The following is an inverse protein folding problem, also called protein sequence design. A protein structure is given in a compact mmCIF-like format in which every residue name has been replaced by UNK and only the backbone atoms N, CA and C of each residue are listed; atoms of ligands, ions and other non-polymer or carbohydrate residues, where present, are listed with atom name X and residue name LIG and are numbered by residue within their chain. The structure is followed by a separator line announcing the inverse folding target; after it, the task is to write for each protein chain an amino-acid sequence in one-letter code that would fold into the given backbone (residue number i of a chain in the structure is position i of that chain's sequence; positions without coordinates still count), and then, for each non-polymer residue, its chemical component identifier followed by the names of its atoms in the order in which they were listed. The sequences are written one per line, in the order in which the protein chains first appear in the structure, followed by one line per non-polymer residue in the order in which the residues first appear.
data_IF_868288871902
#
_entry.id   IF_868288871902
#
_cell.length_a   1.000
_cell.length_b   1.000
_cell.length_c   1.000
_cell.angle_alpha   90.00
_cell.angle_beta   90.00
_cell.angle_gamma   90.00
#
_symmetry.space_group_name_H-M   'P 1'
#
loop_
_entity.id
_entity.type
_entity.pdbx_description
1 polymer ?
#
# COMPACT_ATOMS: atom_id res chain seq x y z
N UNK A 1 33.52 -22.00 16.47
CA UNK A 1 32.44 -23.40 15.72
C UNK A 1 33.45 -24.66 15.24
N UNK A 2 32.78 -25.93 15.55
CA UNK A 2 33.18 -27.19 15.13
C UNK A 2 33.42 -27.41 13.96
N UNK A 3 34.08 -28.17 13.84
CA UNK A 3 34.51 -28.80 12.29
C UNK A 3 33.38 -29.16 11.49
N UNK A 4 32.03 -29.67 12.42
CA UNK A 4 30.86 -30.01 11.87
C UNK A 4 29.76 -29.42 11.40
N UNK A 5 29.86 -27.69 11.96
CA UNK A 5 29.48 -26.59 12.10
C UNK A 5 29.30 -26.14 10.77
N UNK A 6 31.00 -26.11 10.32
CA UNK A 6 31.70 -26.05 8.81
C UNK A 6 31.03 -26.36 7.55
N UNK A 7 31.23 -27.80 8.02
CA UNK A 7 30.46 -28.92 6.46
C UNK A 7 29.25 -28.33 6.41
N UNK A 8 28.39 -28.23 7.86
CA UNK A 8 26.56 -28.47 7.75
C UNK A 8 26.59 -26.92 7.03
N UNK A 9 27.35 -25.77 7.44
CA UNK A 9 27.37 -24.75 6.56
C UNK A 9 27.55 -24.38 5.65
N UNK A 10 28.61 -25.19 4.74
CA UNK A 10 29.23 -25.45 3.46
C UNK A 10 27.76 -26.32 2.36
N UNK A 11 27.72 -27.27 3.11
CA UNK A 11 26.27 -27.94 2.48
C UNK A 11 25.03 -27.25 2.54
N UNK A 12 24.66 -26.59 3.00
CA UNK A 12 23.58 -25.96 2.94
C UNK A 12 23.90 -24.40 1.81
N UNK A 13 24.88 -23.97 1.93
CA UNK A 13 25.06 -22.94 0.79
C UNK A 13 25.19 -23.26 -0.37
N UNK A 14 25.97 -24.71 -0.91
CA UNK A 14 25.45 -25.13 -1.89
C UNK A 14 23.96 -25.33 -2.19
N UNK A 15 23.24 -26.33 -1.48
CA UNK A 15 21.96 -26.65 -1.84
C UNK A 15 21.34 -25.59 -2.23
N UNK A 16 21.22 -24.17 -1.25
CA UNK A 16 20.54 -23.21 -1.65
C UNK A 16 21.41 -22.71 -3.01
N UNK A 17 22.72 -23.08 -3.39
CA UNK A 17 23.49 -22.31 -4.88
C UNK A 17 22.36 -23.28 -5.90
N UNK A 18 22.43 -24.51 -5.88
CA UNK A 18 21.60 -25.54 -6.70
C UNK A 18 19.87 -25.19 -6.24
N UNK A 19 19.60 -23.92 -6.16
CA UNK A 19 18.22 -23.78 -5.77
C UNK A 19 17.10 -24.69 -5.26
N UNK A 20 17.46 -25.52 -4.31
CA UNK A 20 16.44 -26.68 -3.76
C UNK A 20 15.62 -25.64 -2.88
N UNK A 21 14.64 -25.96 -2.66
CA UNK A 21 13.65 -25.41 -1.47
C UNK A 21 14.01 -25.47 -0.12
N UNK A 22 14.00 -24.21 0.42
CA UNK A 22 14.45 -24.39 1.68
C UNK A 22 13.51 -25.28 2.90
N UNK A 23 12.63 -25.75 2.49
CA UNK A 23 12.07 -26.52 3.64
C UNK A 23 12.09 -28.05 3.06
N UNK A 24 12.64 -28.21 2.12
CA UNK A 24 13.60 -29.66 1.50
C UNK A 24 14.92 -29.66 2.23
N UNK A 25 15.88 -28.41 2.34
CA UNK A 25 16.65 -28.59 3.00
C UNK A 25 16.26 -28.68 4.19
N UNK A 26 15.59 -28.17 4.73
CA UNK A 26 15.55 -28.44 6.54
C UNK A 26 15.26 -29.54 6.98
N UNK A 27 14.23 -30.81 6.20
CA UNK A 27 13.70 -31.91 6.28
C UNK A 27 15.01 -32.55 6.15
N UNK A 28 15.76 -32.95 5.04
CA UNK A 28 17.07 -33.79 5.03
C UNK A 28 18.09 -33.37 5.91
N UNK A 29 18.64 -32.40 6.13
CA UNK A 29 19.14 -32.26 7.23
C UNK A 29 19.12 -31.91 8.31
N UNK A 30 17.85 -32.30 8.73
CA UNK A 30 17.08 -32.33 10.06
C UNK A 30 17.35 -31.32 10.74
N UNK A 31 17.56 -29.94 10.40
CA UNK A 31 17.79 -28.50 10.68
C UNK A 31 16.53 -27.41 11.15
N UNK A 32 16.69 -26.97 12.13
CA UNK A 32 15.67 -26.01 12.66
C UNK A 32 15.87 -24.36 11.88
N UNK A 33 14.48 -24.04 11.46
CA UNK A 33 14.30 -22.74 10.30
C UNK A 33 15.13 -21.86 10.67
N UNK A 34 15.80 -21.55 12.35
CA UNK A 34 16.61 -20.32 12.33
C UNK A 34 17.59 -20.52 12.15
N UNK A 35 18.46 -21.93 12.32
CA UNK A 35 19.53 -22.01 12.15
C UNK A 35 20.11 -21.86 10.74
N UNK A 36 18.97 -22.50 9.38
CA UNK A 36 19.39 -22.46 8.26
C UNK A 36 18.79 -20.63 7.53
N UNK A 37 18.08 -20.28 8.30
CA UNK A 37 17.91 -18.70 7.88
C UNK A 37 19.31 -17.90 8.52
N UNK A 38 19.40 -18.32 9.65
CA UNK A 38 21.38 -17.58 9.66
C UNK A 38 21.99 -17.56 9.00
N UNK A 39 22.46 -18.86 8.64
CA UNK A 39 23.53 -19.48 7.44
C UNK A 39 23.15 -18.68 6.26
N UNK A 40 22.05 -18.56 5.73
CA UNK A 40 22.13 -18.23 4.44
C UNK A 40 22.04 -16.59 5.25
N UNK A 41 21.70 -15.69 5.59
CA UNK A 41 21.59 -14.45 6.20
C UNK A 41 23.37 -14.24 6.14
N UNK A 42 24.22 -14.94 6.77
CA UNK A 42 25.59 -14.86 6.98
C UNK A 42 26.42 -15.05 5.75
N UNK A 43 25.99 -15.92 4.89
CA UNK A 43 26.58 -15.51 3.45
C UNK A 43 26.35 -14.91 2.85
N UNK A 44 25.38 -13.82 2.73
CA UNK A 44 24.87 -13.35 1.84
C UNK A 44 23.84 -13.83 0.64
N UNK A 45 23.50 -14.53 1.27
CA UNK A 45 22.48 -15.76 -0.11
C UNK A 45 21.15 -15.36 0.61
N UNK A 46 20.25 -14.88 -0.18
CA UNK A 46 19.08 -14.14 -0.33
C UNK A 46 18.28 -15.44 -0.09
N UNK A 47 17.85 -15.22 1.52
CA UNK A 47 15.94 -15.54 1.13
C UNK A 47 15.04 -14.78 0.99
N UNK A 48 15.55 -13.25 0.58
CA UNK A 48 14.52 -12.78 -0.07
C UNK A 48 14.47 -12.59 -1.91
N UNK A 49 13.83 -13.90 -2.17
CA UNK A 49 13.17 -14.09 -3.77
C UNK A 49 12.29 -13.01 -3.76
N UNK A 50 11.86 -11.96 -2.98
CA UNK A 50 10.79 -11.31 -2.81
C UNK A 50 10.65 -9.82 -2.71
N UNK A 51 12.16 -9.31 -2.57
CA UNK A 51 12.19 -7.64 -2.47
C UNK A 51 13.58 -7.19 -3.18
N UNK A 52 13.27 -8.04 -4.61
CA UNK A 52 13.80 -6.91 -5.76
C UNK A 52 12.87 -5.93 -5.54
N UNK A 53 13.59 -4.38 -5.82
CA UNK A 53 13.15 -3.13 -5.69
C UNK A 53 12.04 -3.81 -7.34
N UNK A 54 10.97 -3.44 -7.58
CA UNK A 54 10.01 -3.06 -8.86
C UNK A 54 10.82 -2.37 -10.12
N UNK A 55 11.29 -3.18 -10.77
CA UNK A 55 11.84 -2.23 -12.25
C UNK A 55 11.28 -1.79 -13.04
N UNK A 56 11.31 -0.43 -13.51
CA UNK A 56 10.22 -0.05 -14.46
C UNK A 56 9.22 -0.40 -15.49
N UNK A 57 10.04 -1.66 -16.32
CA UNK A 57 9.66 -2.52 -17.39
C UNK A 57 8.54 -3.27 -16.46
N UNK A 58 8.87 -4.54 -15.16
CA UNK A 58 7.96 -4.96 -14.22
C UNK A 58 6.56 -3.98 -14.07
N UNK A 59 6.87 -2.37 -13.86
CA UNK A 59 6.09 -1.73 -13.39
C UNK A 59 4.73 -1.72 -14.57
N UNK A 60 5.49 -1.77 -16.02
CA UNK A 60 4.87 -1.45 -16.72
C UNK A 60 3.61 -2.35 -17.72
N UNK A 61 4.30 -3.49 -17.32
CA UNK A 61 3.87 -5.16 -17.17
C UNK A 61 2.15 -5.10 -16.35
N UNK A 62 2.73 -4.74 -15.26
CA UNK A 62 1.51 -4.88 -13.99
C UNK A 62 0.72 -3.60 -15.06
N UNK A 63 1.39 -2.43 -14.76
CA UNK A 63 0.22 -1.80 -14.97
C UNK A 63 -0.79 -2.13 -16.52
N UNK A 64 0.34 -2.42 -17.41
CA UNK A 64 -0.82 -2.59 -18.65
C UNK A 64 -1.60 -4.02 -18.44
N UNK A 65 -0.94 -4.70 -17.94
CA UNK A 65 -1.97 -6.02 -17.42
C UNK A 65 -2.73 -5.96 -16.46
N UNK A 66 -3.23 -5.14 -15.74
CA UNK A 66 -3.98 -5.09 -14.64
C UNK A 66 -5.04 -4.10 -15.09
N UNK A 67 -4.58 -2.82 -15.56
CA UNK A 67 -5.74 -1.31 -15.76
C UNK A 67 -5.99 -1.50 -17.21
N UNK A 68 -5.29 -1.80 -18.30
CA UNK A 68 -5.81 -1.71 -19.82
C UNK A 68 -6.53 -3.16 -20.32
N UNK A 69 -6.16 -4.11 -19.58
CA UNK A 69 -6.14 -5.24 -19.64
C UNK A 69 -7.59 -6.21 -18.61
N UNK A 70 -7.65 -5.53 -17.73
CA UNK A 70 -8.74 -5.77 -16.57
C UNK A 70 -8.10 -7.31 -15.82
N UNK A 71 -7.25 -7.91 -15.93
CA UNK A 71 -6.50 -8.86 -15.45
C UNK A 71 -6.59 -8.81 -14.12
N UNK A 72 -6.70 -10.45 -13.61
CA UNK A 72 -6.64 -10.01 -11.94
C UNK A 72 -5.11 -10.94 -12.07
N UNK A 73 -4.94 -10.59 -10.82
CA UNK A 73 -3.11 -10.93 -10.34
C UNK A 73 -2.71 -12.43 -10.15
N UNK A 74 -3.97 -13.24 -10.31
CA UNK A 74 -3.50 -14.54 -10.33
C UNK A 74 -3.82 -15.01 -12.09
N UNK A 75 -4.09 -14.51 -13.09
CA UNK A 75 -3.96 -14.69 -14.47
C UNK A 75 -2.70 -13.85 -14.63
N UNK A 76 -2.33 -13.02 -14.31
CA UNK A 76 -1.00 -12.05 -14.15
C UNK A 76 0.17 -12.68 -13.94
N UNK A 77 0.14 -13.38 -12.93
CA UNK A 77 1.07 -14.35 -12.62
C UNK A 77 1.35 -15.79 -13.52
N UNK A 78 0.31 -15.87 -14.21
CA UNK A 78 0.28 -17.36 -15.49
C UNK A 78 0.57 -16.98 -16.62
N UNK A 79 0.63 -15.81 -16.72
CA UNK A 79 1.19 -14.97 -18.20
C UNK A 79 2.95 -15.48 -18.03
N UNK A 80 3.40 -15.80 -17.02
CA UNK A 80 4.94 -15.99 -16.74
C UNK A 80 5.60 -14.75 -17.31
N UNK A 81 5.12 -13.66 -17.40
CA UNK A 81 5.98 -12.24 -17.84
C UNK A 81 7.08 -11.64 -16.61
N UNK A 82 6.31 -12.01 -15.45
CA UNK A 82 7.09 -11.27 -14.23
C UNK A 82 8.26 -12.50 -13.76
N UNK A 83 9.02 -13.09 -14.59
CA UNK A 83 10.14 -14.25 -13.94
C UNK A 83 10.56 -13.54 -12.33
N UNK A 84 11.05 -15.02 -11.35
CA UNK A 84 10.86 -14.90 -10.52
C UNK A 84 9.99 -13.80 -9.26
N UNK A 85 8.90 -13.08 -9.50
CA UNK A 85 7.91 -12.52 -8.64
C UNK A 85 6.98 -13.45 -8.44
N UNK A 86 6.51 -13.56 -7.27
CA UNK A 86 5.51 -14.67 -6.50
C UNK A 86 4.31 -14.07 -7.41
N UNK A 87 3.14 -14.69 -6.91
CA UNK A 87 1.47 -14.25 -7.02
C UNK A 87 1.57 -13.39 -5.95
N UNK A 88 1.41 -13.47 -4.63
CA UNK A 88 1.76 -12.19 -3.68
C UNK A 88 2.41 -11.33 -4.03
N UNK A 89 3.66 -11.47 -4.12
CA UNK A 89 3.77 -9.84 -4.87
C UNK A 89 3.26 -9.23 -5.60
N UNK A 90 3.24 -9.75 -6.76
CA UNK A 90 1.98 -9.26 -7.90
C UNK A 90 0.69 -8.71 -7.70
N UNK A 91 0.12 -9.57 -6.84
CA UNK A 91 -1.23 -9.30 -6.45
C UNK A 91 -0.66 -7.69 -4.95
N UNK A 92 -0.11 -7.58 -4.34
CA UNK A 92 0.54 -6.50 -3.71
C UNK A 92 0.74 -5.66 -4.40
N UNK A 93 1.29 -5.46 -5.61
CA UNK A 93 1.64 -4.38 -6.27
C UNK A 93 0.63 -3.94 -7.23
N UNK A 94 -0.70 -4.56 -7.74
CA UNK A 94 -1.82 -4.39 -8.14
C UNK A 94 -3.24 -3.84 -7.24
N UNK A 95 -3.16 -4.16 -6.31
CA UNK A 95 -3.72 -3.52 -5.35
C UNK A 95 -2.88 -1.42 -4.71
N UNK A 96 -1.81 -1.79 -4.78
CA UNK A 96 -0.90 -0.68 -4.44
C UNK A 96 -1.18 0.35 -5.42
N UNK A 97 -1.11 -0.03 -7.16
CA UNK A 97 -1.11 0.86 -7.90
C UNK A 97 -2.76 1.52 -7.74
N UNK A 98 -3.95 0.67 -7.71
CA UNK A 98 -5.38 0.71 -7.91
C UNK A 98 -5.49 1.90 -6.37
N UNK A 99 -5.40 1.80 -5.30
CA UNK A 99 -5.26 2.50 -4.17
C UNK A 99 -4.32 3.85 -4.52
N UNK A 100 -3.55 4.14 -5.23
CA UNK A 100 -2.73 5.01 -5.20
C UNK A 100 -3.58 6.37 -6.20
N UNK A 101 -3.83 5.42 -7.15
CA UNK A 101 -4.69 6.15 -8.00
C UNK A 101 -5.90 6.64 -7.57
N UNK A 102 -6.75 5.75 -6.62
CA UNK A 102 -7.42 6.33 -5.95
C UNK A 102 -7.32 7.88 -5.26
N UNK A 103 -6.36 7.77 -4.40
CA UNK A 103 -6.00 8.58 -3.77
C UNK A 103 -5.84 9.77 -4.83
N UNK A 104 -4.75 9.68 -5.15
CA UNK A 104 -5.03 10.47 -6.55
C UNK A 104 -6.58 11.09 -6.94
N UNK A 105 -7.41 10.78 -7.89
CA UNK A 105 -8.86 10.64 -7.34
C UNK A 105 -9.50 11.65 -6.64
N UNK A 106 -9.22 10.94 -5.32
CA UNK A 106 -9.55 11.66 -4.39
C UNK A 106 -8.91 12.08 -3.63
N UNK A 107 -7.75 12.52 -4.14
CA UNK A 107 -7.01 14.12 -3.83
C UNK A 107 -7.56 15.45 -4.36
N UNK A 108 -9.62 15.50 -3.86
CA UNK A 108 -9.81 16.88 -4.16
C UNK A 108 -8.43 17.88 -3.90
N UNK A 109 -8.89 18.98 -4.84
CA UNK A 109 -7.99 20.06 -5.11
C UNK A 109 -8.34 20.46 -3.52
N UNK A 110 -7.24 20.84 -2.40
CA UNK A 110 -7.15 21.42 -1.81
C UNK A 110 -6.86 22.78 -1.68
N UNK A 111 -7.97 23.10 -1.51
CA UNK A 111 -8.45 24.42 -1.26
C UNK A 111 -7.33 25.44 -1.09
N UNK A 112 -6.62 26.44 -1.63
CA UNK A 112 -5.40 26.90 -1.41
C UNK A 112 -6.15 27.55 -0.26
N UNK A 113 -4.88 28.31 0.86
CA UNK A 113 -5.58 29.36 1.45
C UNK A 113 -6.05 30.43 0.82
N UNK A 114 -5.38 30.69 -0.25
CA UNK A 114 -5.68 32.14 -1.42
C UNK A 114 -7.20 32.11 -1.55
N UNK A 115 -7.59 30.87 -2.01
CA UNK A 115 -8.99 30.64 -2.18
C UNK A 115 -9.96 30.43 -1.24
N UNK A 116 -9.59 30.35 0.00
CA UNK A 116 -10.61 30.17 0.75
C UNK A 116 -10.67 31.65 1.83
N UNK A 117 -9.56 32.24 1.39
CA UNK A 117 -9.43 33.58 2.16
C UNK A 117 -10.56 34.49 1.27
N UNK A 118 -10.55 34.25 0.18
CA UNK A 118 -11.17 35.06 -0.72
C UNK A 118 -12.73 34.50 -1.29
N UNK A 119 -13.41 33.27 -0.77
CA UNK A 119 -14.18 32.85 -0.44
C UNK A 119 -14.95 33.68 0.85
N UNK A 120 -14.04 33.43 1.81
CA UNK A 120 -14.61 34.46 3.40
C UNK A 120 -14.77 35.77 2.54
N UNK A 121 -13.77 36.53 2.05
CA UNK A 121 -14.47 37.74 1.55
C UNK A 121 -15.30 38.08 0.99
N UNK A 122 -16.17 36.68 0.20
CA UNK A 122 -17.43 37.27 -0.93
C UNK A 122 -18.64 37.11 -0.04
N UNK A 123 -18.57 36.42 1.63
CA UNK A 123 -19.31 35.97 2.34
C UNK A 123 -19.46 37.41 3.15
N UNK A 124 -20.71 38.56 2.92
CA UNK A 124 -21.51 39.50 3.62
C UNK A 124 -20.86 39.42 5.09
N UNK A 125 -20.53 40.77 5.73
CA UNK A 125 -20.72 40.32 7.22
C UNK A 125 -21.70 40.53 7.64
N UNK A 126 -22.18 39.55 8.75
CA UNK A 126 -23.57 39.05 9.79
C UNK A 126 -23.21 40.76 10.18
N UNK A 127 -24.33 41.45 10.01
CA UNK A 127 -24.85 42.47 10.45
C UNK A 127 -25.73 42.62 11.88
N UNK A 128 -26.52 41.08 12.14
CA UNK A 128 -26.93 40.84 13.38
C UNK A 128 -26.47 41.14 14.63
N UNK A 129 -27.06 41.99 15.65
CA UNK A 129 -26.57 42.44 16.87
C UNK A 129 -26.07 40.90 17.61
N UNK A 130 -24.56 40.88 18.26
CA UNK A 130 -24.43 39.83 19.48
C UNK A 130 -25.62 38.57 19.79
N UNK A 131 -26.84 39.12 20.47
CA UNK A 131 -27.60 38.59 21.26
C UNK A 131 -28.61 37.84 20.01
N UNK A 132 -28.80 38.99 18.95
CA UNK A 132 -29.65 37.96 17.58
C UNK A 132 -28.94 37.36 17.10
N UNK A 133 -27.67 36.92 16.59
CA UNK A 133 -26.81 35.57 16.64
C UNK A 133 -27.27 34.55 17.45
N UNK A 134 -27.73 34.58 18.54
CA UNK A 134 -27.30 33.43 19.81
C UNK A 134 -28.87 33.14 19.84
N UNK A 135 -30.17 34.32 19.76
CA UNK A 135 -31.05 34.07 20.43
C UNK A 135 -32.02 34.02 19.03
N UNK A 136 -31.61 34.19 17.60
CA UNK A 136 -32.52 34.52 16.78
C UNK A 136 -33.15 35.51 16.51
N UNK A 137 -33.44 36.38 15.24
CA UNK A 137 -33.67 37.48 15.17
C UNK A 137 -35.57 37.99 16.02
N UNK A 138 -35.72 38.69 16.47
CA UNK A 138 -36.90 38.87 17.07
C UNK A 138 -38.37 39.18 15.63
N UNK A 139 -37.40 39.07 15.09
CA UNK A 139 -38.38 39.75 13.57
C UNK A 139 -39.18 38.34 13.17
N UNK A 140 -40.68 37.84 13.50
CA UNK A 140 -41.67 37.47 13.31
C UNK A 140 -41.19 36.44 12.10
N UNK A 141 -40.89 35.21 11.69
CA UNK A 141 -40.21 34.62 10.40
C UNK A 141 -39.17 34.48 10.07
N UNK A 142 -37.84 35.29 10.95
CA UNK A 142 -36.40 35.71 10.78
C UNK A 142 -35.50 34.88 11.46
N UNK A 143 -36.16 33.91 12.56
CA UNK A 143 -35.52 33.51 13.88
C UNK A 143 -35.34 31.93 13.09
N UNK A 144 -34.10 31.03 13.19
CA UNK A 144 -34.24 29.97 13.19
C UNK A 144 -34.92 28.82 14.55
N UNK A 145 -35.49 29.81 15.18
CA UNK A 145 -36.78 29.16 16.49
C UNK A 145 -37.95 29.51 15.98
N UNK A 146 -37.99 29.95 15.23
CA UNK A 146 -39.71 30.44 14.78
C UNK A 146 -40.34 29.12 14.16
N UNK A 147 -41.32 28.44 14.71
CA UNK A 147 -41.52 27.00 14.64
C UNK A 147 -42.97 27.10 13.58
N UNK A 148 -43.52 28.65 13.83
CA UNK A 148 -44.43 28.96 12.62
C UNK A 148 -44.01 28.29 11.06
N UNK A 149 -43.39 28.06 10.90
CA UNK A 149 -42.97 27.16 9.60
C UNK A 149 -43.09 25.68 9.42
N UNK A 150 -43.44 25.15 10.67
CA UNK A 150 -43.83 23.49 10.56
C UNK A 150 -45.11 23.41 10.18
N UNK A 151 -45.99 23.87 9.45
CA UNK A 151 -46.64 23.41 9.15
C UNK A 151 -47.47 23.71 7.85
#
# INVERSE_FOLDING_TARGET
MSREDKELEAKIVQMVKDGVNQNEIRHQLKIGSKKLQEIVRRNGLNTGKFSAAWSEEELEIVERLHRKEGLSPGKIFKTGLLPGRSKASIATRCYNTTSLLRKQERAAPSISKEHEALMRQSIPDDTRSKTARIMGDPLPGRSALDMRRAA
#
